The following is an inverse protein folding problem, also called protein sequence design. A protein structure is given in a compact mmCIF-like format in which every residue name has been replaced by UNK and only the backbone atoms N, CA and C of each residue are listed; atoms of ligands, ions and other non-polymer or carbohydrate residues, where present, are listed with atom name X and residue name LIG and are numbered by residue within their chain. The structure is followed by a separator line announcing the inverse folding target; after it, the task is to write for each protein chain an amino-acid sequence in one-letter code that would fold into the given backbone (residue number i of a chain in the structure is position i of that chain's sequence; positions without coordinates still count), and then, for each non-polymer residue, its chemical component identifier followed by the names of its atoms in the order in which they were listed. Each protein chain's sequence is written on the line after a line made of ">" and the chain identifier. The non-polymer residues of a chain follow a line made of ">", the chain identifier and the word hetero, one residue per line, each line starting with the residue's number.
data_IF_783134336436
#
_entry.id   IF_783134336436
#
_cell.length_a   1.000
_cell.length_b   1.000
_cell.length_c   1.000
_cell.angle_alpha   90.00
_cell.angle_beta   90.00
_cell.angle_gamma   90.00
#
_symmetry.space_group_name_H-M   'P 1'
#
loop_
_entity.id
_entity.type
_entity.pdbx_description
1 polymer ?
#
# COMPACT_ATOMS: atom_id res chain seq x y z
N UNK A 1 27.26 -41.36 -35.15
CA UNK A 1 26.31 -41.05 -34.43
C UNK A 1 27.02 -39.94 -33.46
N UNK A 2 26.29 -38.50 -34.01
CA UNK A 2 27.42 -37.30 -33.52
C UNK A 2 26.05 -36.31 -32.25
N UNK A 3 26.67 -36.86 -31.03
CA UNK A 3 26.22 -35.96 -30.01
C UNK A 3 25.88 -34.09 -30.29
N UNK A 4 24.85 -33.61 -30.85
CA UNK A 4 24.80 -32.34 -30.91
C UNK A 4 24.62 -31.45 -29.18
N UNK A 5 25.37 -31.02 -29.17
CA UNK A 5 25.55 -30.20 -27.67
C UNK A 5 24.56 -28.96 -27.70
N UNK A 6 23.49 -29.29 -27.15
CA UNK A 6 22.61 -27.63 -26.88
C UNK A 6 23.64 -26.35 -26.32
N UNK A 7 23.26 -25.21 -27.33
CA UNK A 7 24.38 -24.17 -26.47
C UNK A 7 22.88 -23.71 -25.61
N UNK A 8 23.69 -23.04 -24.53
CA UNK A 8 22.91 -22.84 -23.20
C UNK A 8 22.81 -21.19 -23.96
N UNK A 9 21.99 -20.68 -24.56
CA UNK A 9 21.97 -19.14 -24.83
C UNK A 9 21.25 -18.43 -23.55
N UNK A 10 21.75 -18.90 -22.16
CA UNK A 10 21.59 -17.62 -21.46
C UNK A 10 21.11 -15.89 -21.89
N UNK A 11 19.93 -16.07 -21.76
CA UNK A 11 19.47 -15.02 -21.96
C UNK A 11 20.31 -13.88 -20.81
N UNK A 12 21.54 -13.28 -21.46
CA UNK A 12 21.61 -11.82 -20.27
C UNK A 12 19.95 -10.81 -20.01
N UNK A 13 19.56 -11.45 -19.21
CA UNK A 13 18.90 -10.30 -18.58
C UNK A 13 19.83 -9.22 -18.12
N UNK A 14 19.66 -8.49 -18.54
CA UNK A 14 20.36 -6.89 -18.35
C UNK A 14 19.55 -6.54 -16.72
N UNK A 15 20.84 -7.09 -15.54
CA UNK A 15 20.89 -7.22 -14.39
C UNK A 15 20.81 -5.11 -14.15
N UNK A 16 19.75 -4.60 -14.34
CA UNK A 16 19.52 -3.40 -13.67
C UNK A 16 19.80 -3.35 -12.45
N UNK A 17 20.88 -2.69 -11.92
CA UNK A 17 21.77 -2.35 -10.85
C UNK A 17 20.77 -2.43 -10.03
N UNK A 18 20.44 -3.27 -8.96
CA UNK A 18 19.42 -3.14 -7.87
C UNK A 18 19.97 -2.00 -6.99
N UNK A 19 18.93 -0.57 -7.35
CA UNK A 19 19.51 0.55 -6.39
C UNK A 19 19.11 0.34 -5.36
N UNK A 20 20.65 0.16 -4.57
CA UNK A 20 20.76 0.28 -3.02
C UNK A 20 19.41 0.85 -2.65
N UNK A 21 18.46 1.06 -2.30
CA UNK A 21 17.54 1.54 -1.02
C UNK A 21 18.39 1.61 -0.08
N UNK A 22 18.60 3.01 0.43
CA UNK A 22 18.98 3.44 1.50
C UNK A 22 18.53 3.15 2.39
N UNK A 23 18.51 2.91 3.99
CA UNK A 23 18.14 2.00 5.22
C UNK A 23 17.02 3.27 5.57
N UNK A 24 16.97 4.54 5.65
CA UNK A 24 15.78 5.35 5.58
C UNK A 24 14.64 4.71 4.52
N UNK A 25 15.16 4.41 3.64
CA UNK A 25 13.85 4.40 2.47
C UNK A 25 13.20 2.90 2.99
N UNK A 26 13.96 2.16 3.43
CA UNK A 26 13.22 0.53 3.40
C UNK A 26 12.22 0.80 5.09
N UNK A 27 12.20 1.74 5.95
CA UNK A 27 12.12 2.13 7.19
C UNK A 27 10.76 2.74 6.63
N UNK A 28 10.70 3.73 5.77
CA UNK A 28 9.88 4.17 5.05
C UNK A 28 8.81 3.31 5.08
N UNK A 29 8.99 2.46 3.28
CA UNK A 29 7.96 1.55 3.34
C UNK A 29 7.49 0.64 4.17
N UNK A 30 8.58 0.32 4.84
CA UNK A 30 7.34 -0.64 6.16
C UNK A 30 6.99 -0.11 7.46
N UNK A 31 6.70 1.18 7.83
CA UNK A 31 6.05 2.01 8.05
C UNK A 31 4.80 2.23 7.05
N UNK A 32 4.31 2.47 5.79
CA UNK A 32 3.83 2.83 4.92
C UNK A 32 2.99 1.34 5.01
N UNK A 33 3.51 0.23 4.95
CA UNK A 33 3.07 -0.84 5.02
C UNK A 33 2.00 -1.28 5.76
N UNK A 34 2.57 -1.19 7.13
CA UNK A 34 2.25 -1.14 8.59
C UNK A 34 0.59 -0.19 8.93
N UNK A 35 1.42 0.89 8.42
CA UNK A 35 -0.27 2.09 8.62
C UNK A 35 -1.61 1.70 7.36
N UNK A 36 -0.77 0.89 6.31
CA UNK A 36 -1.61 0.03 5.14
C UNK A 36 -2.61 -0.84 5.96
N UNK A 37 -2.07 -2.11 6.61
CA UNK A 37 -2.76 -2.65 7.43
C UNK A 37 -3.47 -2.18 8.47
N UNK A 38 -3.12 -1.73 9.53
CA UNK A 38 -3.89 -0.88 10.36
C UNK A 38 -5.00 -0.13 9.61
N UNK A 39 -5.34 -0.13 8.27
CA UNK A 39 -6.22 1.22 7.66
C UNK A 39 -7.25 -0.11 7.52
N UNK A 40 -7.14 -1.61 7.04
CA UNK A 40 -7.71 -2.54 6.35
C UNK A 40 -8.75 -3.19 7.59
N UNK A 41 -9.13 -2.67 9.16
CA UNK A 41 -10.08 -3.25 9.46
C UNK A 41 -11.49 -1.68 8.86
N UNK A 42 -10.66 -0.86 9.16
CA UNK A 42 -11.59 0.54 8.99
C UNK A 42 -11.80 0.56 7.52
N UNK A 43 -11.62 0.09 6.49
CA UNK A 43 -11.85 -0.05 5.21
C UNK A 43 -12.89 -1.37 4.86
N UNK A 44 -12.37 -2.48 5.84
CA UNK A 44 -13.42 -3.37 5.61
C UNK A 44 -14.63 -3.02 6.73
N UNK A 45 -14.87 -2.33 7.24
CA UNK A 45 -16.16 -1.60 8.51
C UNK A 45 -16.88 -0.68 7.15
N UNK A 46 -16.12 0.39 6.48
CA UNK A 46 -16.17 0.88 5.75
C UNK A 46 -17.31 -0.11 4.56
N UNK A 47 -16.36 -0.88 3.87
CA UNK A 47 -17.35 -1.75 2.58
C UNK A 47 -18.35 -2.30 3.18
N UNK A 48 -18.71 -2.87 4.75
CA UNK A 48 -19.67 -3.64 5.27
C UNK A 48 -20.80 -2.96 5.38
N UNK A 49 -20.95 -1.52 5.71
CA UNK A 49 -21.38 -0.05 6.03
C UNK A 49 -22.30 0.16 4.49
N UNK A 50 -21.51 -0.25 3.05
CA UNK A 50 -22.18 0.45 2.40
C UNK A 50 -22.15 -1.33 1.04
N UNK A 51 -22.79 -1.87 1.34
CA UNK A 51 -23.11 -2.96 0.48
C UNK A 51 -23.29 -2.88 -0.92
N UNK A 52 -23.85 -1.64 -1.55
CA UNK A 52 -23.81 -1.24 -3.06
C UNK A 52 -22.86 -0.78 -3.36
N UNK A 53 -21.25 -0.84 -2.73
CA UNK A 53 -20.26 -0.39 -3.31
C UNK A 53 -19.81 -1.49 -4.45
N UNK A 54 -19.13 -1.07 -5.95
CA UNK A 54 -18.93 -1.57 -6.21
C UNK A 54 -17.34 -2.05 -6.71
N UNK A 55 -16.70 -3.18 -6.67
CA UNK A 55 -15.71 -3.15 -7.16
C UNK A 55 -15.01 -2.69 -8.52
N UNK A 56 -14.05 -1.69 -8.29
CA UNK A 56 -13.57 -1.27 -9.38
C UNK A 56 -14.09 0.28 -9.76
N UNK A 57 -15.50 0.62 -8.47
CA UNK A 57 -15.51 2.02 -9.10
C UNK A 57 -14.58 2.91 -8.63
N UNK A 58 -14.26 4.06 -9.10
CA UNK A 58 -13.41 5.11 -8.82
C UNK A 58 -14.65 6.22 -7.77
N UNK A 59 -15.95 6.07 -7.84
CA UNK A 59 -16.40 6.73 -6.89
C UNK A 59 -16.59 6.48 -5.44
N UNK A 60 -16.89 4.79 -5.03
CA UNK A 60 -17.09 4.14 -4.22
C UNK A 60 -15.79 3.96 -3.69
N UNK A 61 -14.90 3.96 -4.42
CA UNK A 61 -13.17 4.01 -4.22
C UNK A 61 -12.99 5.15 -3.34
N UNK A 62 -12.96 6.46 -3.85
CA UNK A 62 -12.74 7.36 -3.23
C UNK A 62 -12.94 7.85 -2.05
N UNK A 63 -14.75 7.45 -2.29
CA UNK A 63 -15.61 7.71 -0.56
C UNK A 63 -14.99 6.92 0.20
N UNK A 64 -14.45 5.62 0.05
CA UNK A 64 -13.85 4.82 0.89
C UNK A 64 -12.46 5.21 1.37
N UNK A 65 -11.65 6.31 0.46
CA UNK A 65 -10.24 6.80 0.98
C UNK A 65 -10.48 7.65 1.91
N UNK A 66 -11.66 8.51 1.53
CA UNK A 66 -11.67 9.72 2.34
C UNK A 66 -12.14 9.47 3.68
N UNK A 67 -13.23 8.54 3.63
CA UNK A 67 -13.63 7.54 4.94
C UNK A 67 -12.75 7.50 6.09
N UNK A 68 -11.89 6.65 5.72
CA UNK A 68 -11.00 5.66 6.21
C UNK A 68 -9.91 6.90 6.45
N UNK A 69 -9.31 7.91 5.37
CA UNK A 69 -8.20 8.26 5.82
C UNK A 69 -8.34 9.11 6.71
N UNK A 70 -9.64 9.91 7.35
CA UNK A 70 -10.61 11.06 7.93
C UNK A 70 -10.13 9.62 9.39
N UNK A 71 -10.17 8.72 9.64
CA UNK A 71 -10.58 7.91 11.06
C UNK A 71 -8.98 7.67 11.34
N UNK A 72 -7.65 8.01 10.06
CA UNK A 72 -6.60 7.63 10.56
C UNK A 72 -6.07 8.76 10.79
N UNK A 73 -6.37 10.34 10.39
CA UNK A 73 -6.00 11.52 10.62
C UNK A 73 -6.39 11.12 12.48
N UNK A 74 -7.76 11.08 12.98
CA UNK A 74 -8.51 11.15 14.22
C UNK A 74 -7.37 10.40 14.81
N UNK A 75 -6.53 9.03 14.52
CA UNK A 75 -5.61 8.00 15.09
C UNK A 75 -4.83 8.78 15.35
N UNK A 76 -4.42 9.47 14.23
CA UNK A 76 -2.71 10.62 13.89
C UNK A 76 -2.63 11.06 15.36
N UNK A 77 -3.68 12.19 15.12
CA UNK A 77 -4.23 13.47 16.17
C UNK A 77 -4.18 12.49 18.16
N UNK A 78 -4.50 11.84 18.21
CA UNK A 78 -4.34 10.97 19.26
C UNK A 78 -3.13 10.28 19.58
N UNK A 79 -2.49 9.63 18.60
CA UNK A 79 -1.16 9.50 18.93
C UNK A 79 0.06 10.31 19.22
N UNK A 80 -0.43 11.32 18.27
CA UNK A 80 1.02 12.38 18.70
C UNK A 80 2.41 11.97 18.63
N UNK A 81 3.18 13.01 18.83
CA UNK A 81 4.62 12.67 18.18
C UNK A 81 4.68 12.14 16.50
N UNK A 82 6.18 11.87 16.16
CA UNK A 82 6.35 11.66 15.01
C UNK A 82 5.64 10.86 13.63
N UNK A 83 4.64 10.09 14.84
CA UNK A 83 4.19 8.79 14.03
C UNK A 83 2.66 9.84 13.45
N UNK A 84 2.00 10.63 15.09
CA UNK A 84 0.91 10.71 14.17
C UNK A 84 1.04 11.79 13.56
N UNK A 85 2.02 12.86 13.12
CA UNK A 85 2.37 13.61 12.68
C UNK A 85 2.95 12.99 11.25
N UNK A 86 3.20 11.67 10.92
CA UNK A 86 3.06 11.02 9.49
C UNK A 86 2.15 10.63 9.00
N UNK A 87 0.85 10.58 9.92
CA UNK A 87 -0.56 9.82 9.23
C UNK A 87 -0.85 11.33 8.93
N UNK A 88 -0.55 12.50 10.00
CA UNK A 88 -1.14 13.63 9.39
C UNK A 88 -1.16 14.44 7.71
N UNK A 89 0.28 14.22 7.86
CA UNK A 89 1.28 14.94 6.74
C UNK A 89 0.43 14.34 5.45
N UNK A 90 -0.14 13.41 5.02
CA UNK A 90 -0.81 12.19 4.10
C UNK A 90 -0.58 10.84 4.39
N UNK A 91 0.42 10.19 5.39
CA UNK A 91 0.56 9.00 5.35
C UNK A 91 -0.93 8.23 5.74
N UNK A 92 -1.73 8.89 6.28
CA UNK A 92 -2.96 7.73 6.71
C UNK A 92 -4.02 7.75 5.40
N UNK A 93 -3.26 9.28 3.71
CA UNK A 93 -4.39 8.78 3.04
C UNK A 93 -3.69 7.85 1.68
N UNK A 94 -2.37 7.93 2.26
CA UNK A 94 -1.55 6.68 1.44
C UNK A 94 -2.12 4.99 2.16
N UNK A 95 -2.08 4.88 3.08
CA UNK A 95 -2.56 4.01 4.16
C UNK A 95 -4.56 3.53 3.69
N UNK A 96 -5.09 4.88 3.58
CA UNK A 96 -6.53 4.30 3.43
C UNK A 96 -6.55 4.26 1.77
N UNK A 97 -5.77 4.79 1.21
CA UNK A 97 -5.74 4.17 -0.38
C UNK A 97 -5.48 2.69 -0.72
N UNK A 98 -4.26 1.82 -0.17
CA UNK A 98 -3.90 1.12 -0.23
C UNK A 98 -4.84 -0.06 0.52
N UNK A 99 -5.79 0.35 1.52
CA UNK A 99 -6.03 -0.41 2.24
C UNK A 99 -8.03 -0.72 1.17
N UNK A 100 -8.34 0.02 0.95
CA UNK A 100 -9.56 0.73 0.53
C UNK A 100 -9.76 -0.44 -1.18
N UNK A 101 -8.48 -0.21 -1.60
CA UNK A 101 -8.36 -0.91 -3.13
C UNK A 101 -8.06 -2.62 -2.52
N UNK A 102 -7.98 -2.97 -1.34
CA UNK A 102 -8.20 -4.04 -0.92
C UNK A 102 -9.27 -5.09 -1.13
N UNK A 103 -10.63 -4.21 -0.33
CA UNK A 103 -12.22 -4.49 0.20
C UNK A 103 -12.40 -4.21 -0.95
N UNK A 104 -12.14 -3.37 -1.97
CA UNK A 104 -13.35 -3.06 -3.05
C UNK A 104 -12.62 -3.79 -4.10
#
# INVERSE_FOLDING_TARGET
>A
MSFSKSENKSTDLNQIPAETLSRQEVRKYDLENKLAELAVPLAQAWKDNHPDAQPGCEADLDACVLAVAIEMAIAGEAVGGPVGALITDGGGVAAASVACRRVL
#
